data_IF_491954566189
#
_entry.id   IF_491954566189
#
_cell.length_a   1.000
_cell.length_b   1.000
_cell.length_c   1.000
_cell.angle_alpha   90.00
_cell.angle_beta   90.00
_cell.angle_gamma   90.00
#
_symmetry.space_group_name_H-M   'P 1'
#
loop_
_entity.id
_entity.type
_entity.pdbx_description
1 polymer ?
#
# COMPACT_ATOMS: atom_id res chain seq x y z
N UNK A 1 -12.98 30.04 -6.41
CA UNK A 1 -12.29 29.23 -6.42
C UNK A 1 -12.23 28.09 -6.22
N UNK A 2 -11.85 27.66 -6.08
CA UNK A 2 -12.12 26.90 -5.50
C UNK A 2 -10.59 25.77 -4.87
N UNK A 3 -10.78 25.70 -4.13
CA UNK A 3 -10.25 24.70 -3.58
C UNK A 3 -10.21 23.34 -4.57
N UNK A 4 -9.32 22.84 -4.72
CA UNK A 4 -8.50 21.80 -5.50
C UNK A 4 -9.48 20.78 -4.59
N UNK A 5 -9.46 19.70 -4.85
CA UNK A 5 -9.90 18.33 -4.39
C UNK A 5 -8.47 18.24 -3.93
N UNK A 6 -8.12 18.36 -2.51
CA UNK A 6 -7.13 17.37 -2.65
C UNK A 6 -7.31 15.99 -2.24
N UNK A 7 -6.38 15.49 -3.12
CA UNK A 7 -6.44 13.73 -2.70
C UNK A 7 -5.42 13.60 -1.67
N UNK A 8 -5.61 13.26 -0.55
CA UNK A 8 -5.13 13.23 0.78
C UNK A 8 -3.60 12.29 0.09
N UNK A 9 -2.63 13.20 0.34
CA UNK A 9 -1.31 12.39 0.24
C UNK A 9 -0.64 11.51 0.96
N UNK A 10 -0.67 10.71 0.76
CA UNK A 10 -0.15 9.27 1.43
C UNK A 10 1.58 10.01 2.22
N UNK A 11 1.56 9.41 3.25
CA UNK A 11 2.78 9.53 3.79
C UNK A 11 4.00 8.36 4.65
N UNK A 12 2.67 7.68 4.83
CA UNK A 12 3.27 6.33 4.94
C UNK A 12 2.24 4.86 4.88
N UNK A 13 3.48 3.93 4.36
CA UNK A 13 2.42 2.93 3.69
C UNK A 13 2.70 1.68 4.83
N UNK A 14 1.77 1.01 5.65
CA UNK A 14 1.48 0.00 5.85
C UNK A 14 1.65 -1.24 5.37
N UNK A 15 2.29 -2.57 5.84
CA UNK A 15 2.03 -3.98 4.94
C UNK A 15 1.96 -4.26 6.37
N UNK A 16 0.81 -5.57 6.57
CA UNK A 16 -0.11 -6.39 6.68
C UNK A 16 -0.88 -7.48 6.30
N UNK A 17 -0.52 -8.67 6.67
CA UNK A 17 -1.15 -9.86 5.85
C UNK A 17 -2.78 -9.46 5.68
N UNK A 18 -2.76 -10.06 4.12
CA UNK A 18 -3.89 -10.19 3.61
C UNK A 18 -5.04 -11.32 4.48
N UNK A 19 -5.91 -11.16 4.86
CA UNK A 19 -6.77 -11.98 5.72
C UNK A 19 -8.09 -12.50 4.80
N UNK A 20 -8.29 -12.32 3.52
CA UNK A 20 -9.09 -12.97 2.46
C UNK A 20 -8.52 -13.08 1.04
N UNK A 21 -9.54 -14.12 0.99
CA UNK A 21 -8.83 -13.89 -0.75
C UNK A 21 -8.97 -12.88 -1.57
N UNK A 22 -7.85 -12.79 -2.34
CA UNK A 22 -7.71 -11.70 -3.37
C UNK A 22 -6.80 -12.20 -4.18
N UNK A 23 -7.27 -11.80 -5.49
CA UNK A 23 -5.81 -11.61 -6.83
C UNK A 23 -4.78 -10.60 -6.15
N UNK A 24 -3.79 -10.28 -6.62
CA UNK A 24 -3.01 -9.97 -6.52
C UNK A 24 -3.46 -8.12 -7.47
N UNK A 25 -3.34 -7.23 -7.25
CA UNK A 25 -3.79 -6.29 -7.96
C UNK A 25 -2.68 -5.72 -8.80
N UNK A 26 -1.35 -6.10 -8.57
CA UNK A 26 -0.63 -5.58 -9.94
C UNK A 26 -0.72 -5.82 -11.19
N UNK A 27 -0.48 -5.33 -12.28
CA UNK A 27 -0.59 -5.42 -13.66
C UNK A 27 -0.24 -6.62 -13.79
N UNK A 28 -0.96 -7.85 -14.70
CA UNK A 28 -0.24 -8.52 -15.23
C UNK A 28 -0.27 -9.81 -14.25
N UNK A 29 -0.41 -9.65 -13.04
CA UNK A 29 -0.36 -10.40 -11.78
C UNK A 29 -0.88 -11.89 -11.80
N UNK A 30 -1.07 -13.02 -11.53
CA UNK A 30 -1.86 -13.96 -11.56
C UNK A 30 -1.58 -14.56 -10.51
N UNK A 31 -1.02 -14.18 -9.37
CA UNK A 31 -0.64 -14.71 -8.21
C UNK A 31 -2.20 -14.34 -7.19
N UNK A 32 -2.51 -15.34 -5.99
CA UNK A 32 -2.60 -14.61 -4.90
C UNK A 32 -1.75 -13.46 -4.33
N UNK A 33 -2.80 -12.33 -3.80
CA UNK A 33 -2.52 -11.76 -2.70
C UNK A 33 -2.06 -12.37 -1.60
N UNK A 34 -1.27 -12.17 -0.90
CA UNK A 34 -0.89 -12.57 0.43
C UNK A 34 -0.65 -11.71 2.07
N UNK A 35 -0.55 -10.03 0.67
CA UNK A 35 -0.32 -8.93 1.35
C UNK A 35 -0.87 -8.14 1.15
N UNK A 36 -1.34 -6.58 1.97
CA UNK A 36 -2.14 -6.15 1.89
C UNK A 36 -1.16 -4.13 2.24
N UNK A 37 -1.06 -3.37 1.05
CA UNK A 37 -0.09 -2.23 1.43
C UNK A 37 -1.02 -1.59 1.81
N UNK A 38 -1.37 -0.79 2.68
CA UNK A 38 -2.26 0.25 3.01
C UNK A 38 -1.60 2.13 3.32
N UNK A 39 -2.07 2.98 2.72
CA UNK A 39 -1.79 3.79 2.21
C UNK A 39 -2.17 5.05 3.69
N UNK A 40 -1.56 5.34 4.55
CA UNK A 40 -2.27 6.55 5.29
C UNK A 40 -1.67 7.95 5.32
N UNK A 41 -2.11 8.86 5.74
CA UNK A 41 -1.99 10.12 5.25
C UNK A 41 -0.92 10.98 6.42
N UNK A 42 -0.58 12.03 6.79
CA UNK A 42 -0.11 12.33 7.56
C UNK A 42 -0.86 12.31 9.11
N UNK A 43 -1.93 12.44 9.07
CA UNK A 43 -3.09 12.42 10.61
C UNK A 43 -3.39 11.00 10.67
N UNK A 44 -2.35 10.03 10.00
CA UNK A 44 -3.01 8.41 10.03
C UNK A 44 -4.44 8.12 9.39
N UNK A 45 -4.87 8.71 8.30
CA UNK A 45 -6.00 8.08 8.16
C UNK A 45 -5.71 7.32 6.62
N UNK A 46 -6.45 6.21 6.33
CA UNK A 46 -6.96 5.30 5.30
C UNK A 46 -6.79 6.83 4.09
N UNK A 47 -5.99 6.24 3.38
CA UNK A 47 -6.22 7.00 1.93
C UNK A 47 -6.31 5.86 0.85
N UNK A 48 -6.02 4.54 0.67
CA UNK A 48 -5.94 3.62 -0.42
C UNK A 48 -5.70 2.24 0.05
N UNK A 49 -5.81 0.98 -0.41
CA UNK A 49 -5.29 -0.19 0.32
C UNK A 49 -5.44 -1.02 -1.46
N UNK A 50 -4.08 -2.01 -1.28
CA UNK A 50 -3.81 -2.79 -2.35
C UNK A 50 -2.89 -4.07 -2.22
N UNK A 51 -4.27 -4.70 -2.70
CA UNK A 51 -3.51 -6.80 -2.28
C UNK A 51 -2.59 -6.98 -3.34
N UNK A 52 -1.38 -7.38 -2.55
CA UNK A 52 -0.61 -7.89 -3.56
C UNK A 52 -0.26 -8.95 -3.23
N UNK A 53 0.94 -9.97 -4.09
CA UNK A 53 1.77 -10.80 -3.15
C UNK A 53 2.65 -10.67 -3.12
N UNK A 54 3.62 -10.97 -2.07
CA UNK A 54 4.72 -11.18 -1.13
C UNK A 54 5.85 -10.32 -2.46
N UNK A 55 6.17 -10.72 -3.97
CA UNK A 55 6.87 -10.11 -5.03
C UNK A 55 6.88 -9.33 -5.27
N UNK A 56 5.50 -8.48 -5.59
CA UNK A 56 4.55 -7.02 -5.76
C UNK A 56 4.58 -5.83 -4.65
N UNK A 57 4.68 -6.88 -3.01
CA UNK A 57 4.91 -6.11 -2.28
C UNK A 57 6.10 -4.91 -1.90
N UNK A 58 7.42 -6.37 -1.84
CA UNK A 58 8.38 -5.66 -2.22
C UNK A 58 8.76 -5.23 -2.99
N UNK A 59 7.94 -4.87 -4.37
CA UNK A 59 8.50 -3.84 -5.27
C UNK A 59 7.91 -2.51 -5.19
N UNK A 60 6.56 -2.56 -4.51
CA UNK A 60 5.92 -1.51 -4.02
C UNK A 60 6.56 -0.65 -2.95
N UNK A 61 7.42 -1.59 -1.81
CA UNK A 61 7.76 -0.73 -0.59
C UNK A 61 9.50 0.06 -0.69
N UNK A 62 9.81 -1.17 -2.08
CA UNK A 62 11.27 -0.18 -2.69
C UNK A 62 10.60 0.83 -3.42
N UNK A 63 9.62 1.13 -4.23
CA UNK A 63 9.21 2.20 -4.80
C UNK A 63 8.91 3.68 -3.98
N UNK A 64 8.42 2.84 -2.89
CA UNK A 64 7.44 4.39 -1.83
C UNK A 64 8.40 5.00 -1.03
N UNK A 65 9.49 4.09 -1.18
CA UNK A 65 10.94 4.31 -0.24
C UNK A 65 11.80 5.16 -0.82
N UNK A 66 12.04 4.87 -2.53
CA UNK A 66 12.38 5.92 -3.03
C UNK A 66 11.57 7.25 -3.49
N UNK A 67 10.56 7.61 -2.86
CA UNK A 67 9.56 8.39 -3.38
C UNK A 67 9.45 9.00 -1.84
N UNK A 68 10.04 8.63 -0.41
CA UNK A 68 10.15 9.21 0.60
C UNK A 68 9.37 8.69 1.74
N UNK A 69 8.37 7.66 1.29
CA UNK A 69 7.43 7.26 1.97
C UNK A 69 7.77 6.74 3.46
N UNK A 70 7.24 6.44 4.04
CA UNK A 70 7.88 5.99 5.92
C UNK A 70 7.13 4.53 5.27
N UNK A 71 7.75 3.92 5.53
CA UNK A 71 7.24 2.00 5.48
C UNK A 71 7.39 1.74 6.59
N UNK A 72 6.46 0.79 7.40
CA UNK A 72 5.91 -0.13 8.68
C UNK A 72 5.91 -1.08 7.54
N UNK A 73 6.24 -2.04 7.80
CA UNK A 73 6.54 -3.28 7.55
C UNK A 73 5.91 -4.61 8.72
N UNK A 74 5.04 -4.56 8.37
CA UNK A 74 4.29 -5.69 9.87
C UNK A 74 3.61 -6.91 9.35
N UNK A 75 4.73 -7.61 8.18
CA UNK A 75 4.05 -8.77 7.56
C UNK A 75 4.64 -10.02 8.96
N UNK A 76 5.25 -9.89 9.47
CA UNK A 76 5.84 -10.32 10.02
C UNK A 76 4.75 -10.71 11.58
N UNK A 77 4.41 -9.92 11.97
CA UNK A 77 3.14 -9.79 13.56
C UNK A 77 2.22 -10.96 13.68
#
# INVERSE_FOLDING_TARGET
MLQPDFDPEPTTVRIHRCGYVSPCKARGCLKRATLIAEKVDAAGRYVRQIELCALHCNIVIERERARGLEVCDRRNE
#
